data_IF_958121997068
#
_entry.id   IF_958121997068
#
_cell.length_a   1.000
_cell.length_b   1.000
_cell.length_c   1.000
_cell.angle_alpha   90.00
_cell.angle_beta   90.00
_cell.angle_gamma   90.00
#
_symmetry.space_group_name_H-M   'P 1'
#
loop_
_entity.id
_entity.type
_entity.pdbx_description
1 polymer ?
#
# COMPACT_ATOMS: atom_id res chain seq x y z
N UNK A 1 -7.72 0.78 16.93
CA UNK A 1 -6.83 -0.11 18.27
C UNK A 1 -5.23 0.24 17.68
N UNK A 2 -4.63 0.85 18.37
CA UNK A 2 -2.94 0.96 18.14
C UNK A 2 -2.14 0.01 17.98
N UNK A 3 -1.31 -0.94 17.01
CA UNK A 3 -0.46 -2.17 17.26
C UNK A 3 -0.10 -2.33 18.56
N UNK A 4 -0.78 -2.70 19.16
CA UNK A 4 -0.02 -3.14 20.81
C UNK A 4 1.37 -3.97 20.70
N UNK A 5 2.48 -3.94 21.53
CA UNK A 5 3.66 -5.02 21.87
C UNK A 5 3.60 -6.56 21.49
N UNK A 6 2.32 -6.82 22.05
CA UNK A 6 2.05 -8.29 22.21
C UNK A 6 1.68 -8.60 20.05
N UNK A 7 1.44 -7.76 19.58
CA UNK A 7 1.00 -7.85 17.80
C UNK A 7 2.69 -8.17 17.66
N UNK A 8 3.53 -6.58 17.93
CA UNK A 8 4.78 -6.97 17.24
C UNK A 8 5.88 -7.78 17.52
N UNK A 9 5.73 -8.42 18.92
CA UNK A 9 6.11 -9.76 19.40
C UNK A 9 5.57 -10.76 18.65
N UNK A 10 4.57 -11.17 18.46
CA UNK A 10 3.76 -12.17 17.18
C UNK A 10 4.51 -11.79 15.77
N UNK A 11 5.10 -10.86 15.34
CA UNK A 11 5.58 -10.57 14.10
C UNK A 11 6.90 -10.96 14.56
N UNK A 12 7.42 -10.50 15.55
CA UNK A 12 9.30 -10.72 15.56
C UNK A 12 9.50 -12.23 15.84
N UNK A 13 8.07 -13.21 16.47
CA UNK A 13 8.54 -15.00 16.64
C UNK A 13 8.07 -15.38 15.32
N UNK A 14 7.42 -15.11 14.29
CA UNK A 14 7.33 -15.40 13.39
C UNK A 14 8.40 -15.30 12.53
N UNK A 15 8.85 -14.05 12.57
CA UNK A 15 10.49 -13.82 11.54
C UNK A 15 11.58 -14.45 12.44
N UNK A 16 11.62 -14.75 13.63
CA UNK A 16 12.92 -15.00 14.14
C UNK A 16 13.83 -16.11 13.55
N UNK A 17 13.25 -16.86 13.78
CA UNK A 17 13.60 -18.16 13.63
C UNK A 17 13.86 -19.00 11.95
N UNK A 18 13.24 -17.61 10.41
CA UNK A 18 13.46 -18.09 9.27
C UNK A 18 14.71 -18.09 8.76
N UNK A 19 15.30 -19.03 8.30
CA UNK A 19 16.13 -18.59 7.31
C UNK A 19 15.68 -17.77 6.00
N UNK A 20 16.60 -16.42 5.86
CA UNK A 20 16.13 -15.80 4.67
C UNK A 20 16.78 -15.94 3.75
N UNK A 21 15.49 -14.79 2.62
CA UNK A 21 16.68 -15.07 1.37
C UNK A 21 15.81 -13.38 0.76
N UNK A 22 17.16 -12.89 0.04
CA UNK A 22 16.47 -12.04 -1.11
C UNK A 22 16.02 -12.04 -1.97
N UNK A 23 14.66 -11.67 -2.08
CA UNK A 23 14.02 -12.15 -2.74
C UNK A 23 13.52 -11.09 -4.37
N UNK A 24 13.99 -11.35 -5.48
CA UNK A 24 13.54 -10.14 -6.95
C UNK A 24 13.48 -11.22 -7.89
N UNK A 25 12.96 -10.07 -8.98
CA UNK A 25 12.48 -8.78 -9.17
C UNK A 25 11.14 -8.86 -7.85
N UNK A 26 10.54 -7.60 -7.51
CA UNK A 26 9.17 -7.58 -6.72
C UNK A 26 8.30 -7.73 -7.26
N UNK A 27 7.95 -8.14 -8.26
CA UNK A 27 6.83 -8.09 -8.80
C UNK A 27 6.51 -9.57 -8.83
N UNK A 28 7.70 -10.56 -8.63
CA UNK A 28 7.93 -11.81 -8.28
C UNK A 28 7.64 -12.41 -7.13
N UNK A 29 8.37 -11.89 -5.95
CA UNK A 29 8.21 -12.05 -4.85
C UNK A 29 7.06 -12.61 -3.63
N UNK A 30 5.43 -12.47 -4.65
CA UNK A 30 4.45 -12.79 -3.88
C UNK A 30 4.42 -11.87 -2.48
N UNK A 31 3.05 -12.47 -2.20
CA UNK A 31 2.24 -11.81 -1.09
C UNK A 31 3.06 -11.70 0.20
N UNK A 32 4.09 -12.43 0.71
CA UNK A 32 5.06 -11.96 1.75
C UNK A 32 4.12 -11.72 3.39
N UNK A 33 3.83 -10.94 4.11
CA UNK A 33 3.30 -11.03 5.44
C UNK A 33 2.62 -9.78 5.25
N UNK A 34 1.15 -9.95 5.25
CA UNK A 34 0.47 -9.23 5.30
C UNK A 34 0.32 -8.22 6.65
N UNK A 35 1.23 -8.53 7.38
CA UNK A 35 1.23 -7.21 8.49
C UNK A 35 2.09 -5.83 8.16
N UNK A 36 2.92 -6.09 6.91
CA UNK A 36 3.21 -4.92 6.41
C UNK A 36 2.36 -3.89 6.31
N UNK A 37 0.99 -4.50 6.07
CA UNK A 37 -0.41 -3.36 5.42
C UNK A 37 -0.59 -3.03 6.89
N UNK A 38 -1.25 -4.17 7.79
CA UNK A 38 -2.23 -3.70 9.15
C UNK A 38 -1.31 -3.18 10.33
N UNK A 39 -0.18 -3.81 10.58
CA UNK A 39 0.13 -2.90 11.22
C UNK A 39 0.79 -1.29 11.02
N UNK A 40 0.72 -1.11 9.72
CA UNK A 40 0.98 0.43 9.76
C UNK A 40 -0.17 1.26 9.42
N UNK A 41 -1.31 0.57 9.35
CA UNK A 41 -2.86 1.44 9.30
C UNK A 41 -3.19 0.96 10.77
N UNK A 42 -2.63 0.16 11.77
CA UNK A 42 -3.27 0.30 12.61
C UNK A 42 -2.19 0.93 13.37
N UNK A 43 -1.06 1.38 12.97
CA UNK A 43 -0.48 2.38 13.73
C UNK A 43 -0.87 3.85 13.60
N UNK A 44 -0.81 4.01 12.34
CA UNK A 44 -1.85 5.01 11.82
C UNK A 44 -3.60 5.46 12.81
N UNK A 45 -3.45 4.77 13.64
CA UNK A 45 -4.96 4.70 13.96
C UNK A 45 -6.55 4.27 13.46
N UNK A 46 -6.17 3.45 12.56
CA UNK A 46 -7.12 2.71 11.68
C UNK A 46 -7.91 1.62 12.78
N UNK A 47 -9.40 1.74 12.71
CA UNK A 47 -9.88 0.74 13.48
C UNK A 47 -10.96 -0.20 12.71
N UNK A 48 -10.51 -1.26 13.23
CA UNK A 48 -11.54 -3.11 12.46
C UNK A 48 -13.16 -2.06 12.38
N UNK A 49 -13.80 -2.28 11.81
CA UNK A 49 -15.44 -2.17 12.15
C UNK A 49 -16.23 -3.69 11.39
N UNK A 50 -15.45 -4.42 11.11
CA UNK A 50 -16.00 -5.61 10.59
C UNK A 50 -16.51 -6.04 11.82
N UNK A 51 -18.20 -7.06 11.58
CA UNK A 51 -18.91 -7.30 12.18
C UNK A 51 -18.03 -8.44 13.23
N UNK A 52 -18.23 -9.24 14.19
CA UNK A 52 -17.62 -10.10 15.49
C UNK A 52 -17.26 -11.52 14.36
N UNK A 53 -18.24 -12.27 13.21
CA UNK A 53 -18.54 -13.46 12.54
C UNK A 53 -18.23 -13.10 11.09
N UNK A 54 -17.46 -11.83 10.53
CA UNK A 54 -17.00 -11.56 9.45
C UNK A 54 -15.81 -12.59 9.16
N UNK A 55 -16.22 -13.25 7.63
CA UNK A 55 -14.96 -14.65 7.44
C UNK A 55 -13.97 -12.75 6.46
N UNK A 56 -14.21 -11.49 6.68
CA UNK A 56 -13.29 -10.04 5.68
C UNK A 56 -12.94 -9.73 6.81
N UNK A 57 -11.66 -8.67 6.59
CA UNK A 57 -11.08 -7.80 7.12
C UNK A 57 -11.40 -6.09 6.48
N UNK A 58 -11.80 -5.54 7.68
CA UNK A 58 -12.41 -3.55 7.26
C UNK A 58 -11.63 -3.06 8.33
N UNK A 59 -10.98 -2.19 7.45
CA UNK A 59 -10.48 -1.29 9.02
C UNK A 59 -10.99 -0.27 8.31
N UNK A 60 -11.54 1.34 8.34
CA UNK A 60 -11.40 2.23 8.46
C UNK A 60 -10.84 3.49 8.73
N UNK A 61 -10.21 4.08 8.43
CA UNK A 61 -8.97 5.37 8.86
C UNK A 61 -9.93 6.27 9.34
N UNK A 62 -8.97 6.91 10.68
CA UNK A 62 -9.80 7.57 11.94
C UNK A 62 -10.86 8.79 11.66
N UNK A 63 -10.67 9.21 10.18
CA UNK A 63 -11.84 10.35 9.75
C UNK A 63 -12.66 9.57 9.12
N UNK A 64 -12.53 8.67 8.92
CA UNK A 64 -13.71 7.55 8.19
C UNK A 64 -13.96 8.14 6.87
N UNK A 65 -12.66 8.81 6.12
CA UNK A 65 -12.67 9.01 4.45
C UNK A 65 -12.46 8.07 3.87
N UNK A 66 -11.36 7.04 4.32
CA UNK A 66 -10.85 5.67 3.83
C UNK A 66 -11.02 4.41 4.39
N UNK A 67 -11.23 3.40 3.27
CA UNK A 67 -11.74 2.07 4.07
C UNK A 67 -10.39 0.95 3.22
N UNK A 68 -10.12 0.14 3.82
CA UNK A 68 -9.31 -1.05 3.69
C UNK A 68 -9.78 -2.08 4.13
N UNK A 69 -10.53 -3.08 2.49
CA UNK A 69 -10.90 -4.38 2.84
C UNK A 69 -10.26 -5.62 1.89
N UNK A 70 -9.91 -6.32 3.12
CA UNK A 70 -9.83 -7.81 2.88
C UNK A 70 -10.24 -8.64 2.79
N UNK A 71 -10.79 -9.73 1.55
CA UNK A 71 -11.37 -10.21 1.57
C UNK A 71 -10.73 -11.54 0.82
N UNK A 72 -10.53 -12.66 0.95
CA UNK A 72 -9.43 -13.81 0.48
C UNK A 72 -10.73 -14.56 -0.56
N UNK A 73 -10.75 -14.06 -1.82
CA UNK A 73 -11.34 -14.59 -2.47
C UNK A 73 -10.84 -15.89 -3.41
N UNK A 74 -11.53 -16.78 -4.02
CA UNK A 74 -11.33 -18.23 -4.77
C UNK A 74 -10.72 -17.00 -6.46
N UNK A 75 -10.02 -17.59 -7.45
CA UNK A 75 -10.14 -16.96 -8.64
C UNK A 75 -8.91 -16.12 -8.90
N UNK A 76 -8.63 -15.78 -9.96
CA UNK A 76 -7.44 -15.52 -10.72
C UNK A 76 -7.38 -13.93 -10.65
N UNK A 77 -8.75 -13.60 -10.91
CA UNK A 77 -8.78 -12.02 -10.78
C UNK A 77 -9.66 -11.69 -9.91
N UNK A 78 -9.20 -12.40 -8.83
CA UNK A 78 -10.00 -11.90 -7.43
C UNK A 78 -9.45 -10.84 -6.83
N UNK A 79 -9.94 -10.06 -6.05
CA UNK A 79 -8.94 -8.72 -5.74
C UNK A 79 -9.27 -8.62 -3.69
N UNK A 80 -7.97 -9.59 -3.79
CA UNK A 80 -7.86 -9.46 -1.82
C UNK A 80 -7.92 -8.34 -1.53
N UNK A 81 -7.01 -7.20 -2.09
CA UNK A 81 -7.24 -6.03 -1.20
C UNK A 81 -8.19 -5.38 -1.62
N UNK A 82 -8.59 -4.26 -1.45
CA UNK A 82 -9.32 -2.99 -1.70
C UNK A 82 -9.19 -1.82 -0.59
N UNK A 83 -9.44 -0.64 -1.55
CA UNK A 83 -8.70 0.38 -0.54
C UNK A 83 -8.92 1.42 -1.57
N UNK A 84 -10.39 2.16 -0.96
CA UNK A 84 -11.55 2.95 -1.66
C UNK A 84 -11.71 4.60 -0.18
N UNK A 85 -12.00 5.14 -1.05
CA UNK A 85 -13.21 6.33 -0.14
C UNK A 85 -14.44 5.22 0.51
N UNK A 86 -14.48 5.92 1.62
CA UNK A 86 -15.77 5.41 2.15
C UNK A 86 -17.07 5.84 1.70
N UNK A 87 -17.05 6.82 0.99
CA UNK A 87 -18.52 7.10 0.77
C UNK A 87 -18.51 7.63 -0.75
N UNK A 88 -19.70 7.06 -1.58
CA UNK A 88 -19.79 7.20 -3.43
C UNK A 88 -20.27 8.73 -3.46
N UNK A 89 -19.49 9.05 -4.65
CA UNK A 89 -19.71 10.45 -5.47
C UNK A 89 -18.67 10.70 -6.10
N UNK A 90 -18.49 12.41 -5.82
CA UNK A 90 -17.28 13.06 -6.80
C UNK A 90 -15.98 12.89 -5.83
N UNK A 91 -14.82 12.42 -6.51
CA UNK A 91 -13.77 12.25 -5.56
C UNK A 91 -13.86 10.83 -5.44
N UNK A 92 -14.56 9.99 -5.60
CA UNK A 92 -14.66 8.76 -5.33
C UNK A 92 -13.58 7.87 -5.87
N UNK A 93 -12.70 7.00 -5.37
CA UNK A 93 -11.68 6.39 -6.00
C UNK A 93 -11.32 5.03 -5.44
N UNK A 94 -10.82 4.12 -5.98
CA UNK A 94 -10.64 2.58 -5.51
C UNK A 94 -9.33 1.78 -6.00
N UNK A 95 -9.00 1.48 -5.42
CA UNK A 95 -7.60 0.57 -6.18
C UNK A 95 -7.64 -0.77 -5.45
N UNK A 96 -7.31 -2.32 -6.29
CA UNK A 96 -7.59 -2.99 -5.56
C UNK A 96 -6.49 -4.01 -6.44
N UNK A 97 -6.17 -4.86 -5.70
CA UNK A 97 -4.97 -5.65 -5.25
C UNK A 97 -5.64 -7.00 -5.83
N UNK A 98 -4.94 -7.74 -6.26
CA UNK A 98 -4.76 -9.43 -6.40
C UNK A 98 -4.22 -9.96 -4.89
N UNK A 99 -4.24 -11.25 -5.14
CA UNK A 99 -3.50 -12.14 -3.82
C UNK A 99 -2.10 -11.91 -3.68
N UNK A 100 -1.59 -12.16 -4.82
CA UNK A 100 0.13 -12.70 -5.24
C UNK A 100 1.18 -10.95 -4.94
N UNK A 101 -0.28 -9.84 -4.95
CA UNK A 101 0.80 -8.43 -5.02
C UNK A 101 1.47 -8.04 -3.50
N UNK A 102 2.94 -8.24 -3.45
CA UNK A 102 3.62 -8.07 -2.16
C UNK A 102 3.21 -6.88 -1.39
N UNK A 103 2.68 -7.54 0.25
CA UNK A 103 2.45 -6.79 0.69
C UNK A 103 3.13 -5.48 0.94
N UNK A 104 4.89 -5.20 0.78
CA UNK A 104 5.59 -4.04 1.31
C UNK A 104 5.31 -3.32 0.06
N UNK A 105 4.54 -3.25 -1.00
CA UNK A 105 4.42 -2.71 -2.14
C UNK A 105 3.41 -1.95 -1.92
N UNK A 106 1.93 -2.93 -1.49
CA UNK A 106 0.60 -2.17 -0.85
C UNK A 106 0.98 -1.22 0.38
N UNK A 107 2.07 -1.59 1.20
CA UNK A 107 2.27 -1.03 2.26
C UNK A 107 3.07 0.29 2.23
N UNK A 108 3.32 0.65 1.05
CA UNK A 108 3.86 1.69 0.57
C UNK A 108 3.06 2.40 0.15
N UNK A 109 1.99 1.94 -0.31
CA UNK A 109 0.73 2.98 -0.65
C UNK A 109 0.08 3.58 0.73
N UNK A 110 -0.32 2.45 1.09
CA UNK A 110 -0.69 2.85 2.46
C UNK A 110 0.09 4.18 3.38
N UNK A 111 1.28 4.09 3.43
CA UNK A 111 1.90 4.83 3.56
C UNK A 111 2.14 6.43 3.43
N UNK A 112 2.05 6.43 2.09
CA UNK A 112 1.90 7.79 1.56
C UNK A 112 0.39 8.03 1.51
N UNK A 113 -0.81 7.05 1.68
CA UNK A 113 -1.89 7.98 2.05
C UNK A 113 -2.30 8.35 3.92
N UNK A 114 -1.02 7.91 4.35
CA UNK A 114 -1.73 8.41 5.75
C UNK A 114 -0.61 9.26 6.15
N UNK A 115 0.86 9.78 5.23
CA UNK A 115 1.78 11.08 5.30
C UNK A 115 1.81 10.88 3.88
N UNK A 116 0.85 12.01 3.30
CA UNK A 116 1.21 11.85 1.84
C UNK A 116 2.09 12.87 1.63
N UNK A 117 3.52 13.20 0.53
CA UNK A 117 4.19 13.72 0.20
C UNK A 117 4.22 15.62 0.25
N UNK A 118 4.91 16.27 0.69
CA UNK A 118 4.93 17.34 0.94
C UNK A 118 5.15 18.31 -0.39
N UNK A 119 6.28 17.86 -1.24
CA UNK A 119 5.94 17.77 -2.48
C UNK A 119 5.57 17.42 -3.45
N UNK A 120 5.48 18.05 -4.52
CA UNK A 120 5.13 17.30 -5.99
C UNK A 120 5.83 16.05 -5.82
N UNK A 121 5.51 14.71 -5.68
CA UNK A 121 5.60 13.54 -5.99
C UNK A 121 6.61 13.36 -7.41
N UNK A 122 7.27 12.53 -7.89
CA UNK A 122 8.10 12.89 -9.08
C UNK A 122 6.34 11.65 -10.23
N UNK A 123 6.64 12.04 -11.07
CA UNK A 123 5.42 11.52 -11.88
C UNK A 123 5.30 10.13 -11.77
N UNK A 124 4.76 8.82 -12.00
CA UNK A 124 4.52 7.49 -12.18
C UNK A 124 5.61 7.04 -13.29
N UNK A 125 5.63 7.95 -14.39
CA UNK A 125 6.15 7.22 -15.57
C UNK A 125 7.90 7.71 -15.12
N UNK A 126 8.17 8.57 -15.15
CA UNK A 126 9.63 9.31 -14.41
C UNK A 126 10.50 7.89 -13.35
N UNK A 127 9.56 7.46 -12.82
CA UNK A 127 9.88 5.89 -11.61
C UNK A 127 9.99 5.00 -12.15
N UNK A 128 9.33 4.55 -13.01
CA UNK A 128 9.51 3.80 -13.93
C UNK A 128 10.78 3.73 -15.10
N UNK A 129 10.98 4.78 -15.40
CA UNK A 129 11.80 5.45 -16.82
C UNK A 129 13.28 4.94 -15.47
N UNK A 130 13.18 5.92 -14.43
CA UNK A 130 14.60 5.79 -13.23
C UNK A 130 15.12 4.60 -12.86
N UNK A 131 13.57 3.44 -13.20
CA UNK A 131 14.01 1.97 -12.81
C UNK A 131 14.61 0.95 -13.93
N UNK A 132 14.61 1.56 -14.67
CA UNK A 132 15.47 0.78 -16.33
C UNK A 132 14.06 -0.08 -17.02
N UNK A 133 13.12 0.37 -16.83
CA UNK A 133 11.67 -0.32 -17.05
C UNK A 133 11.62 0.29 -18.51
N UNK A 134 11.04 -0.10 -19.73
CA UNK A 134 10.80 0.10 -21.00
C UNK A 134 9.23 0.76 -21.18
N UNK A 135 9.26 2.09 -21.58
CA UNK A 135 7.99 2.66 -21.69
C UNK A 135 8.26 2.91 -23.11
N UNK A 136 6.68 1.80 -23.41
CA UNK A 136 6.57 2.67 -25.17
C UNK A 136 5.33 3.59 -25.05
N UNK A 137 5.17 4.19 -26.50
CA UNK A 137 4.44 4.97 -26.95
C UNK A 137 2.90 4.99 -26.57
N UNK A 138 2.43 3.84 -26.55
CA UNK A 138 1.18 3.70 -26.62
C UNK A 138 0.92 3.59 -24.45
N UNK A 139 1.69 4.26 -23.72
CA UNK A 139 1.30 4.23 -22.99
C UNK A 139 1.45 2.88 -21.59
N UNK A 140 2.04 2.19 -22.36
CA UNK A 140 2.66 0.82 -21.53
C UNK A 140 4.14 0.62 -21.09
N UNK A 141 4.47 0.82 -20.39
CA UNK A 141 5.83 0.23 -19.96
C UNK A 141 6.33 -1.61 -19.62
N UNK A 142 6.84 -2.08 -19.55
CA UNK A 142 7.79 -3.51 -18.91
C UNK A 142 8.83 -3.48 -18.51
N UNK A 143 8.52 -4.53 -17.08
CA UNK A 143 9.83 -4.57 -16.75
C UNK A 143 11.14 -5.72 -17.56
N UNK A 144 12.11 -5.43 -17.54
CA UNK A 144 13.27 -6.21 -17.92
C UNK A 144 13.15 -7.37 -18.42
N UNK A 145 12.40 -8.10 -17.53
CA UNK A 145 11.87 -9.93 -17.59
C UNK A 145 11.12 -9.96 -18.77
N UNK A 146 10.14 -8.68 -19.14
CA UNK A 146 8.86 -8.63 -19.65
C UNK A 146 7.87 -9.01 -18.92
N UNK A 147 7.70 -9.68 -17.82
CA UNK A 147 6.67 -10.03 -16.90
C UNK A 147 5.63 -9.44 -15.90
N UNK A 148 6.07 -8.19 -16.06
CA UNK A 148 5.44 -6.90 -15.05
C UNK A 148 5.15 -5.78 -16.34
N UNK A 149 3.75 -5.44 -16.56
CA UNK A 149 3.23 -4.63 -17.54
C UNK A 149 1.97 -3.80 -16.72
N UNK A 150 3.26 -2.58 -16.82
CA UNK A 150 1.91 -1.05 -16.07
C UNK A 150 1.94 -0.12 -17.46
N UNK A 151 0.06 0.03 -16.84
CA UNK A 151 -0.88 0.93 -18.59
C UNK A 151 -1.14 1.99 -17.44
N UNK A 152 -1.20 3.22 -18.26
CA UNK A 152 -2.00 4.10 -18.09
C UNK A 152 -3.12 4.17 -19.15
N UNK A 153 -4.21 3.65 -19.22
CA UNK A 153 -5.42 3.48 -20.31
C UNK A 153 -5.56 5.32 -20.25
N UNK A 154 -5.77 6.18 -21.51
CA UNK A 154 -7.14 6.67 -22.01
C UNK A 154 -8.29 6.94 -21.75
N UNK A 155 -9.25 7.59 -21.30
CA UNK A 155 -10.65 7.25 -21.58
C UNK A 155 -10.80 6.89 -23.03
N UNK A 156 -11.91 5.85 -23.25
CA UNK A 156 -12.64 5.40 -24.26
C UNK A 156 -13.91 5.21 -24.06
N UNK A 157 -14.50 4.76 -25.63
CA UNK A 157 -15.75 4.59 -25.87
C UNK A 157 -16.30 3.57 -24.67
N UNK A 158 -15.43 2.61 -24.25
CA UNK A 158 -16.09 1.44 -23.38
C UNK A 158 -15.78 1.68 -21.84
N UNK A 159 -14.68 2.98 -21.58
CA UNK A 159 -14.27 3.35 -20.02
C UNK A 159 -14.31 5.16 -20.03
N UNK A 160 -14.99 5.46 -18.97
CA UNK A 160 -15.52 6.50 -19.36
C UNK A 160 -14.23 7.90 -18.68
N UNK A 161 -13.21 7.14 -17.95
CA UNK A 161 -12.40 7.52 -16.98
C UNK A 161 -10.83 6.83 -17.23
N UNK A 162 -9.94 7.44 -16.75
CA UNK A 162 -8.70 7.08 -17.32
C UNK A 162 -8.25 6.33 -16.17
N UNK A 163 -7.44 5.02 -16.23
CA UNK A 163 -7.13 3.93 -15.07
C UNK A 163 -5.87 3.57 -15.33
N UNK A 164 -5.14 3.08 -14.10
CA UNK A 164 -4.09 2.66 -14.34
C UNK A 164 -4.08 1.12 -13.98
N UNK A 165 -3.64 0.48 -14.80
CA UNK A 165 -3.39 -1.14 -14.55
C UNK A 165 -1.95 -1.90 -14.37
N UNK A 166 -1.71 -2.53 -13.70
CA UNK A 166 -0.74 -3.10 -13.49
C UNK A 166 -0.60 -4.65 -13.54
N UNK A 167 -0.23 -5.65 -13.99
CA UNK A 167 -0.27 -6.46 -14.78
C UNK A 167 1.00 -7.53 -14.62
N UNK A 168 1.31 -8.47 -13.49
CA UNK A 168 2.31 -9.70 -13.90
C UNK A 168 1.44 -10.31 -14.50
N UNK A 169 2.35 -11.16 -14.87
CA UNK A 169 2.02 -12.48 -16.12
C UNK A 169 3.09 -13.45 -16.02
N UNK A 170 3.00 -14.33 -16.02
CA UNK A 170 3.64 -15.63 -16.53
C UNK A 170 4.81 -15.52 -17.80
N UNK A 171 5.83 -15.64 -18.27
CA UNK A 171 6.84 -15.34 -19.71
C UNK A 171 5.63 -16.01 -20.16
N UNK A 172 5.59 -14.84 -21.70
CA UNK A 172 5.02 -15.43 -22.87
C UNK A 172 5.15 -14.73 -24.08
N UNK A 173 4.41 -14.75 -25.04
CA UNK A 173 4.54 -13.98 -26.29
C UNK A 173 4.23 -13.00 -25.95
N UNK A 174 4.31 -11.71 -26.98
CA UNK A 174 3.95 -10.66 -26.67
C UNK A 174 2.29 -10.25 -27.32
N UNK A 175 2.03 -11.45 -28.37
CA UNK A 175 0.69 -11.67 -28.71
C UNK A 175 -0.23 -12.47 -27.60
N UNK A 176 0.69 -13.32 -26.95
CA UNK A 176 -0.32 -14.17 -26.09
C UNK A 176 0.49 -14.09 -24.75
N UNK A 177 0.35 -13.03 -23.56
CA UNK A 177 0.91 -13.19 -22.32
C UNK A 177 0.48 -14.23 -21.70
N UNK A 178 1.24 -14.84 -20.76
CA UNK A 178 0.77 -16.23 -19.88
C UNK A 178 0.17 -15.97 -19.13
N UNK A 179 -0.52 -17.21 -18.26
CA UNK A 179 -1.23 -16.66 -17.30
C UNK A 179 -0.94 -15.40 -16.63
N UNK A 180 -1.91 -14.79 -16.16
CA UNK A 180 -1.88 -14.31 -14.78
C UNK A 180 -1.51 -14.13 -13.51
N UNK A 181 -0.24 -13.64 -13.11
CA UNK A 181 0.11 -13.74 -11.51
C UNK A 181 -0.51 -13.32 -10.41
N UNK A 182 -0.33 -12.13 -10.74
CA UNK A 182 -1.35 -11.18 -10.21
C UNK A 182 -1.86 -9.72 -10.76
N UNK A 183 -2.75 -8.97 -10.40
CA UNK A 183 -3.48 -7.61 -11.39
C UNK A 183 -3.12 -6.43 -9.77
N UNK A 184 -2.73 -5.11 -9.95
CA UNK A 184 -3.24 -4.16 -9.89
C UNK A 184 -4.40 -3.17 -10.55
N UNK A 185 -5.47 -2.59 -10.02
CA UNK A 185 -6.07 -1.76 -10.72
C UNK A 185 -6.01 -0.52 -9.94
N UNK A 186 -6.21 1.48 -10.78
CA UNK A 186 -6.31 2.12 -9.69
C UNK A 186 -7.40 3.10 -10.92
N UNK A 187 -8.06 3.03 -10.07
CA UNK A 187 -9.59 3.47 -10.65
C UNK A 187 -9.43 4.96 -10.86
N UNK A 188 -10.28 5.40 -11.96
CA UNK A 188 -10.69 7.29 -11.95
C UNK A 188 -10.42 7.93 -10.47
N UNK A 189 -9.70 8.72 -10.39
CA UNK A 189 -9.62 9.91 -9.36
C UNK A 189 -8.78 9.38 -7.93
N UNK A 190 -8.04 8.28 -8.04
CA UNK A 190 -7.03 7.74 -7.40
C UNK A 190 -5.87 8.93 -7.47
N UNK A 191 -5.52 9.50 -6.34
CA UNK A 191 -4.63 10.16 -6.26
C UNK A 191 -3.23 10.20 -6.36
N UNK A 192 -3.03 10.66 -7.35
CA UNK A 192 -1.45 10.32 -8.47
C UNK A 192 -0.30 9.79 -6.89
N UNK A 193 -0.70 10.42 -6.72
CA UNK A 193 0.95 10.21 -5.48
C UNK A 193 1.01 9.09 -4.82
N UNK A 194 -0.65 8.31 -4.88
CA UNK A 194 -0.38 6.89 -4.48
C UNK A 194 -0.60 5.53 -5.37
N UNK A 195 -0.40 6.09 -6.57
CA UNK A 195 0.02 5.16 -7.68
C UNK A 195 1.78 5.28 -7.90
N UNK A 196 2.37 6.57 -7.84
CA UNK A 196 3.41 6.62 -7.53
C UNK A 196 4.40 6.06 -7.00
N UNK A 197 3.57 5.78 -5.06
CA UNK A 197 3.78 5.06 -4.35
C UNK A 197 4.29 3.78 -4.32
N UNK A 198 2.94 3.26 -4.56
CA UNK A 198 3.18 1.99 -5.59
C UNK A 198 4.44 1.61 -6.89
N UNK A 199 4.16 2.40 -7.78
CA UNK A 199 5.25 2.19 -8.49
C UNK A 199 6.43 2.44 -8.17
N UNK A 200 6.88 2.88 -7.38
CA UNK A 200 8.06 3.14 -7.04
C UNK A 200 7.95 1.86 -6.08
N UNK A 201 7.52 1.69 -5.44
CA UNK A 201 7.94 0.63 -4.41
C UNK A 201 8.23 -0.84 -5.27
N UNK A 202 7.11 -0.76 -6.39
CA UNK A 202 7.63 -2.18 -7.21
C UNK A 202 8.53 -1.87 -7.95
N UNK A 203 8.77 -0.89 -8.51
CA UNK A 203 10.15 -0.75 -9.24
C UNK A 203 11.71 -0.58 -8.76
N UNK A 204 11.64 -0.68 -7.29
CA UNK A 204 12.37 -0.62 -6.59
C UNK A 204 13.47 -2.18 -7.13
N UNK A 205 15.09 -2.14 -7.33
CA UNK A 205 15.80 -3.13 -7.46
C UNK A 205 16.23 -4.00 -6.32
N UNK A 206 15.95 -3.33 -5.00
CA UNK A 206 16.38 -3.93 -3.90
C UNK A 206 15.51 -4.88 -3.58
N UNK A 207 15.60 -6.25 -2.47
CA UNK A 207 15.27 -7.51 -2.54
C UNK A 207 14.14 -7.28 -1.55
N UNK A 208 13.09 -8.05 -1.63
CA UNK A 208 12.34 -8.26 -0.59
C UNK A 208 12.17 -9.50 0.42
N UNK A 209 12.43 -9.17 1.47
CA UNK A 209 12.51 -10.61 2.32
C UNK A 209 11.79 -11.42 2.57
N UNK A 210 12.34 -13.21 2.34
CA UNK A 210 11.32 -13.93 2.26
C UNK A 210 12.04 -15.00 3.10
N UNK A 211 11.10 -15.50 3.66
CA UNK A 211 11.88 -16.96 4.36
C UNK A 211 11.69 -18.28 3.65
N UNK A 212 12.75 -19.05 3.70
CA UNK A 212 13.34 -20.25 2.99
C UNK A 212 11.89 -21.69 2.01
N UNK A 213 10.56 -20.92 2.74
CA UNK A 213 9.01 -21.91 2.65
C UNK A 213 8.25 -20.59 2.14
N UNK A 214 8.52 -19.51 1.90
CA UNK A 214 6.97 -18.48 1.28
C UNK A 214 7.09 -18.42 0.69
N UNK A 215 6.14 -18.45 0.26
CA UNK A 215 5.26 -18.22 -1.14
C UNK A 215 5.78 -17.38 -2.04
N UNK A 216 6.49 -17.06 -3.33
CA UNK A 216 7.03 -16.87 -4.24
C UNK A 216 5.58 -15.95 -5.26
N UNK A 217 5.15 -15.09 -6.01
CA UNK A 217 4.32 -15.15 -7.00
C UNK A 217 4.93 -16.16 -8.30
N UNK A 218 6.20 -16.62 -8.60
CA UNK A 218 6.59 -17.25 -9.85
C UNK A 218 7.72 -18.16 -8.92
N UNK A 219 7.83 -19.13 -9.84
CA UNK A 219 9.02 -19.90 -9.67
C UNK A 219 10.32 -19.12 -10.48
N UNK A 220 9.90 -18.54 -11.12
CA UNK A 220 10.99 -17.42 -11.63
C UNK A 220 11.80 -16.28 -11.00
N UNK A 221 11.50 -16.02 -9.64
CA UNK A 221 11.57 -15.31 -8.57
C UNK A 221 12.97 -15.88 -8.06
N UNK A 222 14.21 -14.76 -8.45
CA UNK A 222 15.53 -15.53 -7.77
C UNK A 222 15.64 -15.12 -6.57
N UNK A 223 15.93 -15.97 -5.54
CA UNK A 223 15.85 -16.19 -4.11
C UNK A 223 17.34 -16.65 -3.49
N UNK A 224 18.40 -15.54 -3.30
CA UNK A 224 19.54 -15.51 -2.83
C UNK A 224 19.17 -15.46 -0.97
N UNK A 225 20.84 -15.99 -0.36
CA UNK A 225 20.27 -16.26 1.06
C UNK A 225 20.94 -14.59 1.40
N UNK A 226 19.95 -14.21 2.14
CA UNK A 226 20.26 -12.74 2.59
C UNK A 226 21.11 -12.87 3.35
N UNK A 227 21.56 -11.33 3.43
CA UNK A 227 22.85 -11.10 4.84
C UNK A 227 22.07 -9.99 5.60
N UNK A 228 20.80 -10.00 5.53
CA UNK A 228 20.08 -9.72 6.91
C UNK A 228 19.52 -10.73 7.88
N UNK A 229 19.94 -10.46 9.07
CA UNK A 229 19.40 -11.09 9.61
C UNK A 229 18.19 -11.34 10.01
N UNK A 230 17.30 -12.35 10.29
CA UNK A 230 15.74 -11.99 11.19
C UNK A 230 15.67 -10.81 11.99
N UNK A 231 16.10 -10.52 13.01
CA UNK A 231 16.71 -9.12 13.95
C UNK A 231 16.69 -8.11 13.04
N UNK A 232 17.07 -8.13 12.11
CA UNK A 232 17.38 -6.35 11.46
C UNK A 232 16.03 -6.57 10.47
N UNK A 233 15.29 -7.41 10.15
CA UNK A 233 14.08 -7.21 9.52
C UNK A 233 12.58 -6.95 10.49
N UNK A 234 12.56 -7.90 11.42
CA UNK A 234 11.97 -7.29 12.46
C UNK A 234 12.44 -5.55 12.77
N UNK A 235 13.56 -5.72 13.28
CA UNK A 235 13.94 -3.85 13.45
C UNK A 235 13.16 -2.70 12.70
N UNK A 236 13.23 -3.20 11.42
CA UNK A 236 13.29 -2.62 10.21
C UNK A 236 11.94 -2.23 10.45
N UNK A 237 11.29 -3.40 10.47
CA UNK A 237 9.43 -3.14 10.67
C UNK A 237 9.04 -2.84 11.47
N UNK A 238 9.44 -2.70 13.37
CA UNK A 238 9.39 -2.05 14.16
C UNK A 238 9.49 -0.58 14.07
N UNK A 239 10.78 -0.29 13.18
CA UNK A 239 11.49 1.32 12.95
C UNK A 239 10.11 1.78 11.93
N UNK A 240 9.40 1.26 10.90
CA UNK A 240 8.47 1.68 10.26
C UNK A 240 7.55 1.87 10.88
N UNK A 241 6.71 1.13 11.96
CA UNK A 241 5.65 0.99 12.51
C UNK A 241 5.58 2.14 13.66
N UNK A 242 6.81 2.28 14.50
CA UNK A 242 6.88 3.28 15.48
C UNK A 242 6.87 5.26 14.47
N UNK A 243 7.53 5.08 13.51
CA UNK A 243 7.74 6.19 12.28
C UNK A 243 6.14 6.92 12.10
N UNK A 244 5.22 5.81 11.71
CA UNK A 244 4.21 6.29 11.23
C UNK A 244 3.27 6.82 12.87
N UNK A 245 3.54 5.85 13.52
CA UNK A 245 2.87 6.18 15.03
C UNK A 245 3.19 7.23 15.51
N UNK A 246 4.30 7.92 15.33
CA UNK A 246 4.75 9.39 15.68
C UNK A 246 4.01 10.54 14.83
N UNK A 247 3.98 9.85 13.44
CA UNK A 247 3.35 10.93 12.55
C UNK A 247 1.93 11.14 12.60
N UNK A 248 1.05 9.93 12.90
CA UNK A 248 -0.35 10.23 13.91
C UNK A 248 -0.63 11.21 14.90
N UNK A 249 0.48 11.03 15.72
CA UNK A 249 0.66 11.57 17.04
C UNK A 249 0.49 13.19 16.41
N UNK A 250 1.50 13.22 15.81
CA UNK A 250 1.85 14.90 14.86
C UNK A 250 0.66 15.31 15.07
N UNK A 251 0.28 14.44 13.56
CA UNK A 251 -1.32 15.23 12.90
C UNK A 251 -2.17 15.81 13.26
N UNK A 252 -2.07 14.50 14.81
CA UNK A 252 -3.61 14.42 15.18
C UNK A 252 -3.22 15.74 16.52
N UNK A 253 -2.22 16.02 17.16
CA UNK A 253 -1.56 17.12 17.22
C UNK A 253 -2.17 18.19 16.63
N UNK A 254 -1.82 18.54 15.59
CA UNK A 254 -2.22 19.76 15.02
C UNK A 254 -3.40 19.89 14.55
N UNK A 255 -4.23 19.11 14.35
CA UNK A 255 -5.68 19.35 14.25
C UNK A 255 -6.26 19.63 15.33
N UNK A 256 -5.94 19.34 16.52
CA UNK A 256 -6.23 19.94 17.69
C UNK A 256 -6.26 21.69 18.02
N UNK A 257 -5.06 21.67 17.38
CA UNK A 257 -4.74 23.17 17.89
C UNK A 257 -4.94 23.94 16.53
N UNK A 258 -5.69 23.31 15.62
CA UNK A 258 -6.61 24.31 14.73
C UNK A 258 -8.15 24.41 14.79
N UNK A 259 -8.03 23.15 15.64
CA UNK A 259 -10.09 23.08 15.97
C UNK A 259 -10.22 23.67 17.62
N UNK A 260 -9.23 23.94 18.14
CA UNK A 260 -9.29 25.01 19.86
C UNK A 260 -10.31 25.90 19.50
N UNK A 261 -11.81 26.35 19.91
CA UNK A 261 -12.14 27.36 19.83
C UNK A 261 -11.20 28.70 20.56
N UNK A 262 -11.05 29.72 19.57
CA UNK A 262 -10.86 30.66 20.01
C UNK A 262 -11.60 31.22 21.24
N UNK A 263 -10.47 31.34 22.70
CA UNK A 263 -11.54 31.36 24.20
C UNK A 263 -12.04 32.98 23.91
N UNK A 264 -13.30 32.89 24.09
CA UNK A 264 -14.37 33.74 23.81
C UNK A 264 -13.88 35.30 24.92
N UNK A 265 -13.10 36.28 24.79
CA UNK A 265 -12.65 37.03 25.70
C UNK A 265 -13.91 37.17 26.13
N UNK A 266 -14.53 36.72 27.42
CA UNK A 266 -15.57 37.28 28.39
C UNK A 266 -14.78 38.61 28.85
N UNK A 267 -14.93 39.58 27.94
CA UNK A 267 -15.54 41.52 29.08
C UNK A 267 -16.65 41.54 30.11
N UNK A 268 -16.07 41.14 31.05
CA UNK A 268 -16.95 41.25 32.15
C UNK A 268 -16.91 42.52 32.04
N UNK A 269 -18.36 42.82 31.53
CA UNK A 269 -19.03 44.49 31.84
C UNK A 269 -19.57 44.19 33.25
N UNK A 270 -19.12 44.96 34.63
CA UNK A 270 -19.16 45.34 35.89
C UNK A 270 -20.33 46.25 35.41
N UNK A 271 -21.73 45.68 36.37
CA UNK A 271 -22.89 46.43 36.55
C UNK A 271 -22.66 48.20 37.03
N UNK A 272 -23.13 49.13 36.96
CA UNK A 272 -23.56 50.18 37.38
C UNK A 272 -23.90 50.36 38.83
N UNK A 273 -23.07 50.56 39.65
CA UNK A 273 -23.77 51.24 41.26
C UNK A 273 -23.65 52.59 41.10
N UNK A 274 -25.44 53.14 40.93
CA UNK A 274 -25.95 54.11 41.58
C UNK A 274 -26.33 55.34 40.63
#
# INVERSE_FOLDING_TARGET
MPVSNRQLAEFADKHAGQVLFDTSPRHLAGPGDARHVTHGLAAAGWTRINEPLSTHLVLASPDHRHRLQFTPETGYLASWWQLSTAGFGNGYWRASFGAQVPAEVISSLTDALIDPPADAPPEPWQTVEAAGWVRAEDGTARSSDGMCVIQHRAPSEFRDAPEWSIDTYESGDAAYPGPLIWHARFHADTPVHLVNAFVAALTDTSPLQRGMLDRTGHYSAVQEPSRLSPEQVVAAHTKRVKAIKAQDRVARHRQRLTTAPAAAHRTGTAPPRR
#
